data_IF_540980196759
#
_entry.id   IF_540980196759
#
_cell.length_a   1.000
_cell.length_b   1.000
_cell.length_c   1.000
_cell.angle_alpha   90.00
_cell.angle_beta   90.00
_cell.angle_gamma   90.00
#
_symmetry.space_group_name_H-M   'P 1'
#
loop_
_entity.id
_entity.type
_entity.pdbx_description
1 polymer ?
#
# COMPACT_ATOMS: atom_id res chain seq x y z
N UNK A 1 38.35 60.81 -17.68
CA UNK A 1 38.16 59.55 -18.45
C UNK A 1 38.30 58.40 -17.91
N UNK A 2 39.48 58.66 -16.63
CA UNK A 2 39.98 56.96 -15.67
C UNK A 2 39.10 56.69 -14.91
N UNK A 3 38.25 58.01 -14.46
CA UNK A 3 37.30 57.62 -13.23
C UNK A 3 36.24 57.01 -14.03
N UNK A 4 36.00 57.19 -15.58
CA UNK A 4 34.61 56.18 -16.28
C UNK A 4 35.03 55.27 -16.38
N UNK A 5 35.83 54.48 -16.87
CA UNK A 5 36.55 53.16 -17.01
C UNK A 5 36.29 52.52 -15.70
N UNK A 6 36.64 53.01 -14.67
CA UNK A 6 36.68 52.61 -13.33
C UNK A 6 35.39 52.62 -12.91
N UNK A 7 34.13 53.46 -13.29
CA UNK A 7 32.68 52.94 -12.43
C UNK A 7 32.66 52.08 -13.32
N UNK A 8 32.75 51.55 -14.75
CA UNK A 8 32.19 50.83 -15.78
C UNK A 8 32.29 49.56 -15.14
N UNK A 9 34.01 49.27 -15.06
CA UNK A 9 34.27 47.65 -13.92
C UNK A 9 33.22 47.89 -13.31
N UNK A 10 33.28 48.20 -12.43
CA UNK A 10 32.59 48.40 -11.16
C UNK A 10 31.32 47.46 -11.57
N UNK A 11 30.48 48.20 -12.25
CA UNK A 11 29.23 47.75 -12.76
C UNK A 11 29.18 45.82 -13.35
N UNK A 12 30.12 45.79 -14.06
CA UNK A 12 30.24 44.42 -14.78
C UNK A 12 30.89 43.69 -13.67
N UNK A 13 31.27 43.53 -12.56
CA UNK A 13 31.82 42.84 -11.23
C UNK A 13 30.26 42.66 -10.90
N UNK A 14 29.44 43.34 -11.08
CA UNK A 14 28.29 43.31 -10.00
C UNK A 14 27.28 42.60 -10.86
N UNK A 15 27.21 42.17 -12.02
CA UNK A 15 26.36 41.29 -12.87
C UNK A 15 27.05 40.13 -13.04
N UNK A 16 28.43 39.76 -12.54
CA UNK A 16 28.79 38.44 -12.68
C UNK A 16 28.29 37.55 -11.02
N UNK A 17 27.27 37.68 -10.53
CA UNK A 17 26.59 37.11 -9.73
C UNK A 17 24.99 36.28 -9.63
N UNK A 18 25.32 36.28 -11.34
CA UNK A 18 24.01 36.21 -11.83
C UNK A 18 23.85 34.34 -11.51
N UNK A 19 22.62 34.36 -10.60
CA UNK A 19 21.92 33.20 -9.71
C UNK A 19 22.35 31.85 -10.12
N UNK A 20 23.40 30.96 -9.74
CA UNK A 20 23.28 29.83 -9.93
C UNK A 20 21.97 29.27 -8.97
N UNK A 21 21.12 29.58 -9.51
CA UNK A 21 20.15 28.55 -9.32
C UNK A 21 20.25 27.12 -9.02
N UNK A 22 20.30 26.47 -8.26
CA UNK A 22 20.61 24.94 -8.05
C UNK A 22 19.79 24.54 -9.10
N UNK A 23 20.31 23.66 -9.85
CA UNK A 23 19.18 23.43 -10.95
C UNK A 23 18.46 21.97 -10.50
N UNK A 24 17.29 22.03 -10.33
CA UNK A 24 16.38 21.22 -9.18
C UNK A 24 16.52 19.70 -10.50
N UNK A 25 16.64 18.51 -9.61
CA UNK A 25 16.87 17.73 -10.44
C UNK A 25 15.77 16.58 -9.77
N UNK A 26 14.96 16.56 -10.89
CA UNK A 26 13.47 15.53 -10.20
C UNK A 26 13.76 14.17 -11.11
N UNK A 27 13.75 12.78 -10.14
CA UNK A 27 13.33 11.97 -10.66
C UNK A 27 12.08 11.21 -10.26
N UNK A 28 11.61 9.99 -10.72
CA UNK A 28 10.71 9.20 -10.34
C UNK A 28 11.02 7.78 -9.57
N UNK A 29 9.59 7.17 -9.03
CA UNK A 29 10.13 5.75 -9.15
C UNK A 29 8.34 5.09 -9.11
N UNK A 30 8.62 3.86 -9.59
CA UNK A 30 7.11 2.80 -9.78
C UNK A 30 7.01 2.34 -8.06
N UNK A 31 6.26 2.99 -7.08
CA UNK A 31 6.31 2.02 -6.14
C UNK A 31 5.45 0.56 -6.16
N UNK A 32 4.77 0.70 -6.88
CA UNK A 32 4.00 -0.68 -7.33
C UNK A 32 5.05 -2.21 -7.72
N UNK A 33 5.95 -1.62 -9.07
CA UNK A 33 7.05 -2.11 -9.56
C UNK A 33 8.17 -2.48 -8.53
N UNK A 34 8.48 -1.75 -7.87
CA UNK A 34 9.53 -2.34 -6.99
C UNK A 34 8.92 -2.84 -5.56
N UNK A 35 7.75 -2.69 -5.10
CA UNK A 35 7.29 -3.38 -4.30
C UNK A 35 6.84 -4.92 -4.39
N UNK A 36 6.78 -5.07 -5.86
CA UNK A 36 6.15 -6.21 -6.31
C UNK A 36 7.45 -7.23 -6.54
N UNK A 37 8.31 -6.88 -6.51
CA UNK A 37 9.57 -7.59 -6.94
C UNK A 37 10.51 -7.45 -5.51
N UNK A 38 9.72 -7.51 -4.21
CA UNK A 38 10.19 -7.52 -2.95
C UNK A 38 9.71 -8.88 -2.70
N UNK A 39 10.64 -9.80 -2.00
CA UNK A 39 10.62 -11.06 -1.14
C UNK A 39 9.06 -10.33 0.07
N UNK A 40 9.34 -9.42 0.53
CA UNK A 40 8.16 -8.96 1.47
C UNK A 40 7.03 -9.16 0.51
N UNK A 41 6.71 -8.73 -0.79
CA UNK A 41 5.37 -8.91 -1.26
C UNK A 41 5.14 -10.44 -1.55
N UNK A 42 5.90 -11.56 -1.50
CA UNK A 42 5.25 -13.05 -1.45
C UNK A 42 4.88 -13.63 -0.30
N UNK A 43 5.48 -12.61 0.84
CA UNK A 43 5.60 -13.36 2.04
C UNK A 43 4.24 -12.48 2.90
N UNK A 44 3.69 -10.91 2.69
CA UNK A 44 2.56 -10.43 3.05
C UNK A 44 1.35 -11.38 2.03
N UNK A 45 1.52 -11.49 0.94
CA UNK A 45 0.69 -12.09 0.16
C UNK A 45 0.05 -13.36 0.76
N UNK A 46 1.06 -14.41 1.08
CA UNK A 46 1.02 -15.24 1.95
C UNK A 46 0.18 -15.50 3.33
N UNK A 47 0.65 -14.52 4.01
CA UNK A 47 0.33 -14.11 5.49
C UNK A 47 -1.42 -13.42 5.64
N UNK A 48 -1.88 -12.70 4.45
CA UNK A 48 -2.86 -12.21 4.31
C UNK A 48 -3.60 -13.06 3.46
N UNK A 49 -3.96 -14.52 2.77
CA UNK A 49 -4.27 -15.42 2.43
C UNK A 49 -4.62 -16.29 3.43
N UNK A 50 -3.63 -16.45 4.27
CA UNK A 50 -3.64 -17.45 5.08
C UNK A 50 -4.65 -17.05 6.54
N UNK A 51 -4.32 -15.62 6.69
CA UNK A 51 -5.44 -14.90 7.80
C UNK A 51 -7.00 -14.70 7.27
N UNK A 52 -7.34 -14.63 5.95
CA UNK A 52 -8.75 -14.64 5.48
C UNK A 52 -8.66 -15.70 5.46
N UNK A 53 -7.87 -16.81 5.03
CA UNK A 53 -8.83 -18.05 5.52
C UNK A 53 -9.24 -18.73 6.63
N UNK A 54 -8.32 -18.27 7.91
CA UNK A 54 -8.62 -18.64 9.00
C UNK A 54 -10.20 -18.00 9.19
N UNK A 55 -10.23 -16.66 9.00
CA UNK A 55 -11.83 -15.88 9.42
C UNK A 55 -12.36 -16.43 8.63
N UNK A 56 -12.82 -16.81 7.73
CA UNK A 56 -13.60 -17.74 6.48
C UNK A 56 -14.15 -19.03 7.35
N UNK A 57 -12.71 -19.59 7.72
CA UNK A 57 -13.63 -20.62 8.63
C UNK A 57 -14.09 -20.56 9.83
N UNK A 58 -13.87 -19.40 10.51
CA UNK A 58 -14.42 -19.20 11.76
C UNK A 58 -15.97 -18.80 11.53
N UNK A 59 -15.83 -18.21 10.16
CA UNK A 59 -17.58 -17.53 9.51
C UNK A 59 -18.22 -18.72 9.48
N UNK A 60 -17.60 -19.38 8.50
CA UNK A 60 -18.56 -21.40 8.37
C UNK A 60 -18.07 -21.64 9.44
N UNK A 61 -18.22 -21.54 10.25
CA UNK A 61 -18.31 -22.62 11.94
C UNK A 61 -19.07 -21.95 12.61
N UNK A 62 -19.45 -21.05 12.19
CA UNK A 62 -20.71 -19.86 13.46
C UNK A 62 -22.12 -20.06 12.76
N UNK A 63 -22.23 -19.65 11.13
CA UNK A 63 -22.90 -20.48 9.92
C UNK A 63 -23.78 -21.81 10.55
N UNK A 64 -22.60 -22.62 10.55
CA UNK A 64 -22.81 -24.20 10.66
C UNK A 64 -23.61 -24.09 11.89
N UNK A 65 -22.83 -23.98 12.63
CA UNK A 65 -23.81 -23.62 13.99
C UNK A 65 -24.97 -23.07 14.26
N UNK A 66 -25.62 -22.10 13.39
CA UNK A 66 -26.58 -21.15 13.37
C UNK A 66 -27.40 -22.47 12.77
N UNK A 67 -27.30 -22.76 11.72
CA UNK A 67 -27.92 -24.01 10.66
C UNK A 67 -28.49 -25.13 11.65
N UNK A 68 -27.75 -25.26 12.67
CA UNK A 68 -28.01 -26.52 13.69
C UNK A 68 -29.27 -26.05 14.47
N UNK A 69 -28.46 -25.00 14.44
CA UNK A 69 -29.24 -24.71 16.67
C UNK A 69 -30.94 -24.30 15.65
N UNK A 70 -31.39 -24.11 14.24
CA UNK A 70 -32.65 -23.50 13.65
C UNK A 70 -32.67 -24.77 13.17
N UNK A 71 -32.34 -25.74 12.90
CA UNK A 71 -32.92 -26.75 12.61
C UNK A 71 -33.78 -27.29 13.83
N UNK A 72 -32.99 -27.29 14.97
CA UNK A 72 -33.42 -28.15 16.26
C UNK A 72 -34.49 -27.29 16.08
N UNK A 73 -34.25 -25.97 16.27
CA UNK A 73 -35.97 -24.87 16.61
C UNK A 73 -37.00 -25.29 15.69
N UNK A 74 -36.83 -25.68 14.73
CA UNK A 74 -37.63 -26.27 13.69
C UNK A 74 -38.33 -27.00 13.70
N UNK A 75 -37.84 -27.96 14.30
CA UNK A 75 -38.27 -29.57 15.10
C UNK A 75 -38.50 -29.53 16.27
N UNK A 76 -38.68 -28.82 16.92
CA UNK A 76 -39.36 -28.71 17.95
C UNK A 76 -40.44 -29.54 18.44
N UNK A 77 -41.33 -30.01 18.75
CA UNK A 77 -42.60 -30.41 19.39
C UNK A 77 -43.53 -29.49 19.44
N UNK A 78 -44.88 -29.47 18.95
CA UNK A 78 -45.45 -28.32 19.10
C UNK A 78 -46.09 -28.23 20.85
N UNK A 79 -45.85 -29.03 21.45
CA UNK A 79 -45.71 -29.39 22.87
C UNK A 79 -44.87 -28.70 23.82
N UNK A 80 -43.88 -28.25 22.76
CA UNK A 80 -42.76 -27.68 23.72
C UNK A 80 -43.31 -26.37 24.16
N UNK A 81 -43.06 -26.15 25.79
CA UNK A 81 -43.30 -25.11 26.56
C UNK A 81 -43.09 -23.63 25.80
N UNK A 82 -43.64 -23.05 25.68
CA UNK A 82 -43.36 -21.87 25.21
C UNK A 82 -41.85 -20.71 25.67
N UNK A 83 -41.84 -20.49 27.02
CA UNK A 83 -40.39 -20.58 27.47
C UNK A 83 -39.24 -20.92 26.54
N UNK A 84 -38.90 -22.19 26.76
CA UNK A 84 -38.15 -22.76 26.22
C UNK A 84 -38.25 -22.51 24.48
N UNK A 85 -38.99 -22.49 23.97
CA UNK A 85 -39.27 -21.62 22.55
C UNK A 85 -38.60 -20.39 22.57
N UNK A 86 -39.07 -19.15 23.54
CA UNK A 86 -38.69 -17.92 23.05
C UNK A 86 -36.92 -18.02 23.76
N UNK A 87 -36.55 -19.08 24.63
CA UNK A 87 -35.16 -18.97 24.74
C UNK A 87 -34.20 -19.34 23.66
N UNK A 88 -35.02 -19.82 22.71
CA UNK A 88 -34.34 -20.68 22.10
C UNK A 88 -34.15 -19.33 20.50
N UNK A 89 -35.36 -18.87 20.19
CA UNK A 89 -35.13 -17.63 19.54
C UNK A 89 -33.87 -16.58 20.02
N UNK A 90 -34.35 -16.22 21.04
CA UNK A 90 -32.73 -15.46 21.61
C UNK A 90 -31.87 -15.56 21.35
N UNK A 91 -31.26 -17.45 21.26
CA UNK A 91 -29.85 -17.72 21.45
C UNK A 91 -29.93 -17.22 19.59
N UNK A 92 -30.81 -18.13 19.16
CA UNK A 92 -30.73 -17.90 17.83
C UNK A 92 -30.44 -16.22 17.36
N UNK A 93 -31.08 -15.53 17.60
CA UNK A 93 -30.74 -14.07 17.65
C UNK A 93 -29.49 -13.90 17.84
N UNK A 94 -29.21 -14.03 18.75
CA UNK A 94 -27.86 -13.69 19.95
C UNK A 94 -26.63 -14.12 18.79
N UNK A 95 -26.97 -15.33 18.01
CA UNK A 95 -26.16 -15.52 17.16
C UNK A 95 -25.96 -15.46 16.12
N UNK A 96 -27.24 -14.81 15.73
CA UNK A 96 -27.32 -14.10 13.89
C UNK A 96 -26.44 -12.53 14.32
N UNK A 97 -26.55 -12.11 15.34
CA UNK A 97 -25.90 -10.81 15.71
C UNK A 97 -24.32 -11.00 15.86
N UNK A 98 -23.89 -12.20 16.18
CA UNK A 98 -22.38 -12.53 16.59
C UNK A 98 -21.82 -12.90 15.07
N UNK A 99 -22.38 -13.22 14.37
CA UNK A 99 -22.20 -13.71 12.90
C UNK A 99 -22.15 -12.64 11.64
N UNK A 100 -22.96 -11.55 12.26
CA UNK A 100 -22.91 -10.06 11.73
C UNK A 100 -21.80 -9.18 12.17
N UNK A 101 -21.44 -8.79 13.26
CA UNK A 101 -20.05 -8.02 13.95
C UNK A 101 -19.12 -8.98 13.75
N UNK A 102 -19.06 -10.67 13.39
CA UNK A 102 -17.68 -11.18 13.32
C UNK A 102 -17.61 -10.81 11.70
N UNK A 103 -18.63 -10.59 10.83
CA UNK A 103 -17.87 -10.36 9.51
C UNK A 103 -17.69 -8.91 9.47
N UNK A 104 -17.93 -7.44 10.43
CA UNK A 104 -17.39 -6.63 10.54
C UNK A 104 -15.97 -6.66 10.74
N UNK A 105 -15.64 -7.41 12.33
CA UNK A 105 -14.30 -7.27 12.96
C UNK A 105 -13.70 -8.07 11.83
N UNK A 106 -13.99 -9.16 11.03
CA UNK A 106 -13.13 -9.98 9.95
C UNK A 106 -12.79 -9.16 8.69
N UNK A 107 -13.86 -8.23 8.66
CA UNK A 107 -12.93 -7.27 7.25
C UNK A 107 -12.23 -6.06 7.98
N UNK A 108 -12.20 -5.53 9.45
CA UNK A 108 -11.47 -4.67 9.67
C UNK A 108 -9.90 -5.44 10.34
N UNK A 109 -10.13 -6.59 10.58
CA UNK A 109 -8.90 -7.43 11.09
C UNK A 109 -7.90 -7.56 9.71
N UNK A 110 -8.26 -8.24 8.53
CA UNK A 110 -7.72 -7.93 7.28
C UNK A 110 -6.96 -6.99 7.32
N UNK A 111 -7.42 -5.75 7.27
CA UNK A 111 -6.74 -4.66 6.54
C UNK A 111 -6.10 -4.24 7.65
N UNK A 112 -6.00 -4.08 8.74
CA UNK A 112 -5.47 -3.79 9.99
C UNK A 112 -4.10 -5.01 9.70
N UNK A 113 -4.25 -6.08 9.59
CA UNK A 113 -3.15 -7.00 8.93
C UNK A 113 -2.34 -6.20 8.04
N UNK A 114 -2.75 -6.15 7.16
CA UNK A 114 -2.52 -5.29 6.06
C UNK A 114 -1.58 -4.06 5.68
N UNK A 115 -2.05 -3.20 6.97
CA UNK A 115 -1.30 -2.14 6.83
C UNK A 115 -0.26 -3.00 8.17
N UNK A 116 -0.32 -3.30 9.00
CA UNK A 116 0.77 -3.72 10.10
C UNK A 116 1.99 -4.34 9.10
N UNK A 117 1.92 -5.04 8.52
CA UNK A 117 2.75 -5.48 7.02
C UNK A 117 3.08 -4.64 6.63
N UNK A 118 2.42 -3.66 5.54
CA UNK A 118 2.89 -3.34 5.02
C UNK A 118 3.89 -2.08 5.49
N UNK A 119 3.22 -1.17 6.63
CA UNK A 119 4.17 -0.46 7.46
C UNK A 119 5.94 -0.54 7.61
N UNK A 120 6.37 -1.82 7.86
CA UNK A 120 7.81 -1.79 7.46
C UNK A 120 8.07 -2.07 5.89
N UNK A 121 7.56 -2.30 4.84
CA UNK A 121 8.08 -2.16 3.61
C UNK A 121 7.94 -1.03 3.60
N UNK A 122 7.08 0.06 3.98
CA UNK A 122 6.78 1.37 3.47
C UNK A 122 8.42 1.92 3.77
N UNK A 123 8.42 1.40 4.83
CA UNK A 123 10.04 2.19 5.78
C UNK A 123 11.16 2.07 5.37
N UNK A 124 11.40 0.67 4.83
CA UNK A 124 12.47 -0.35 3.97
C UNK A 124 12.59 0.47 2.70
N UNK A 125 11.33 0.48 1.66
CA UNK A 125 12.00 1.22 0.32
C UNK A 125 12.29 2.41 0.73
N UNK A 126 11.42 3.01 1.12
CA UNK A 126 11.80 4.77 1.57
C UNK A 126 12.74 4.88 1.88
N UNK A 127 13.74 4.31 2.60
CA UNK A 127 15.00 4.58 3.30
C UNK A 127 15.82 4.37 1.88
N UNK A 128 15.50 3.39 0.90
CA UNK A 128 15.88 3.18 -0.23
C UNK A 128 15.94 4.10 -1.37
N UNK A 129 14.50 4.37 -1.14
CA UNK A 129 14.45 5.86 -2.46
C UNK A 129 15.06 6.52 -1.70
N UNK A 130 15.15 7.41 -0.65
CA UNK A 130 16.11 8.38 0.14
C UNK A 130 17.54 8.30 -0.42
N UNK A 131 18.37 7.28 0.01
CA UNK A 131 19.56 6.55 -0.14
C UNK A 131 19.56 7.08 -1.86
N UNK A 132 18.91 6.04 -2.53
CA UNK A 132 19.19 6.41 -4.15
C UNK A 132 19.48 7.81 -4.56
N UNK A 133 18.00 8.36 -4.30
CA UNK A 133 18.18 10.02 -4.18
C UNK A 133 19.52 11.27 -4.27
N UNK A 134 19.82 10.96 -3.05
CA UNK A 134 21.19 11.57 -2.16
C UNK A 134 22.27 10.91 -3.16
N UNK A 135 22.09 9.94 -3.36
CA UNK A 135 23.49 9.21 -3.87
C UNK A 135 23.90 9.61 -5.77
N UNK A 136 22.97 9.98 -6.24
CA UNK A 136 22.34 10.77 -7.50
C UNK A 136 21.96 12.09 -7.49
N UNK A 137 22.04 12.79 -6.92
CA UNK A 137 21.82 13.89 -6.94
C UNK A 137 20.53 14.77 -7.44
N UNK A 138 19.24 13.94 -6.54
CA UNK A 138 17.77 14.10 -6.74
C UNK A 138 16.92 15.23 -5.71
N UNK A 139 16.98 15.92 -6.37
CA UNK A 139 16.36 17.14 -5.36
C UNK A 139 14.83 16.65 -4.83
N UNK A 140 13.84 15.65 -5.45
CA UNK A 140 12.81 14.97 -5.67
C UNK A 140 12.72 13.93 -6.16
N UNK A 141 11.87 12.87 -5.82
CA UNK A 141 11.58 11.79 -6.61
C UNK A 141 10.42 11.76 -5.69
N UNK A 142 9.39 11.29 -7.46
CA UNK A 142 8.00 11.65 -7.42
C UNK A 142 7.41 9.91 -7.70
N UNK A 143 6.54 9.72 -7.11
CA UNK A 143 5.74 8.36 -7.17
C UNK A 143 5.01 8.53 -8.92
N UNK A 144 5.76 7.56 -9.88
CA UNK A 144 4.93 7.54 -10.93
C UNK A 144 3.32 6.98 -10.94
N UNK A 145 2.94 6.28 -9.61
CA UNK A 145 2.07 6.30 -10.07
C UNK A 145 0.69 6.60 -8.85
N UNK A 146 -0.32 6.45 -8.72
CA UNK A 146 -1.08 6.26 -7.22
C UNK A 146 -1.50 4.68 -7.28
N UNK A 147 -2.36 4.98 -6.04
CA UNK A 147 -2.73 3.42 -5.76
C UNK A 147 -4.18 3.18 -6.78
N UNK A 148 -4.33 2.05 -7.15
CA UNK A 148 -5.55 1.82 -7.82
C UNK A 148 -5.25 2.44 -9.53
N UNK A 149 -3.75 2.45 -9.55
CA UNK A 149 -3.16 1.87 -11.26
C UNK A 149 -3.23 3.64 -12.41
N UNK A 150 -3.35 4.63 -11.18
CA UNK A 150 -3.44 5.49 -11.72
C UNK A 150 -2.11 6.73 -12.35
N UNK A 151 -2.24 6.90 -13.77
CA UNK A 151 -0.75 7.51 -13.69
C UNK A 151 -0.54 9.25 -13.32
N UNK A 152 0.17 9.13 -12.07
CA UNK A 152 0.49 10.93 -12.01
C UNK A 152 1.86 11.48 -13.13
N UNK A 153 2.20 10.85 -13.74
CA UNK A 153 3.50 11.09 -14.61
C UNK A 153 2.92 10.74 -16.03
N UNK A 154 1.80 11.79 -16.93
CA UNK A 154 1.76 11.42 -17.93
C UNK A 154 2.71 11.49 -19.01
N UNK A 155 4.25 11.95 -18.75
CA UNK A 155 5.28 11.80 -19.56
C UNK A 155 6.45 11.87 -18.28
N UNK A 156 7.39 10.92 -18.80
CA UNK A 156 8.69 11.23 -18.36
C UNK A 156 9.54 10.34 -19.45
N UNK A 157 10.93 11.39 -19.06
CA UNK A 157 11.93 10.27 -19.91
C UNK A 157 12.75 9.37 -19.13
N UNK A 158 13.12 7.98 -19.36
CA UNK A 158 13.48 6.65 -18.70
C UNK A 158 14.66 7.08 -18.21
N UNK A 159 15.48 7.79 -18.28
CA UNK A 159 16.68 8.48 -17.50
C UNK A 159 16.34 8.98 -16.41
N UNK A 160 15.35 9.56 -15.95
CA UNK A 160 15.08 9.75 -14.59
C UNK A 160 14.21 8.72 -13.64
N UNK A 161 14.14 7.45 -14.36
CA UNK A 161 13.17 6.42 -13.66
C UNK A 161 14.40 5.51 -12.55
N UNK A 162 14.13 5.78 -11.12
CA UNK A 162 14.88 5.48 -10.24
C UNK A 162 14.89 4.00 -9.89
N UNK A 163 13.60 3.18 -9.85
CA UNK A 163 12.83 2.23 -9.84
C UNK A 163 13.75 0.96 -9.33
N UNK A 164 14.57 0.78 -10.48
CA UNK A 164 15.50 -0.61 -11.14
C UNK A 164 17.11 -0.26 -9.65
N UNK A 165 17.70 1.29 -9.42
CA UNK A 165 18.60 1.88 -8.57
C UNK A 165 18.25 1.32 -7.29
N UNK A 166 16.72 1.75 -7.00
CA UNK A 166 15.77 1.38 -5.84
C UNK A 166 15.96 -0.20 -5.16
N UNK A 167 15.64 -1.15 -6.22
CA UNK A 167 15.88 -2.59 -6.27
C UNK A 167 17.21 -3.05 -5.79
N UNK A 168 18.27 -2.43 -6.65
CA UNK A 168 19.53 -2.67 -6.66
C UNK A 168 19.82 -2.57 -4.92
N UNK A 169 19.84 -1.17 -4.62
CA UNK A 169 19.83 -0.78 -3.18
C UNK A 169 19.01 -1.67 -2.02
N UNK A 170 18.08 -2.55 -2.45
CA UNK A 170 17.71 -3.11 -1.67
C UNK A 170 18.04 -4.62 -1.77
N UNK A 171 19.20 -5.28 -2.68
CA UNK A 171 19.83 -6.09 -2.83
C UNK A 171 18.75 -7.27 -3.57
N UNK A 172 17.86 -6.41 -4.63
CA UNK A 172 17.14 -7.19 -5.78
C UNK A 172 17.62 -6.91 -6.77
N UNK A 173 17.91 -8.31 -8.03
CA UNK A 173 17.93 -7.87 -9.18
C UNK A 173 16.76 -7.61 -9.98
N UNK A 174 16.30 -6.64 -10.58
CA UNK A 174 15.10 -6.26 -11.56
C UNK A 174 15.09 -7.05 -12.47
N UNK A 175 13.71 -7.71 -12.65
CA UNK A 175 13.48 -8.24 -13.16
C UNK A 175 12.93 -8.33 -14.51
N UNK A 176 13.43 -8.36 -15.65
CA UNK A 176 13.25 -7.41 -17.17
C UNK A 176 11.63 -7.08 -17.25
N UNK A 177 11.38 -5.49 -17.72
CA UNK A 177 10.34 -4.93 -17.75
C UNK A 177 9.23 -5.57 -19.02
N UNK A 178 8.36 -6.68 -19.02
CA UNK A 178 8.08 -7.31 -20.03
C UNK A 178 7.17 -5.83 -20.09
N UNK A 179 7.44 -4.77 -20.73
CA UNK A 179 6.56 -3.93 -21.86
C UNK A 179 5.28 -4.34 -22.20
N UNK A 180 3.98 -4.22 -21.76
CA UNK A 180 2.76 -4.64 -22.96
C UNK A 180 3.09 -4.00 -24.17
N UNK A 181 3.28 -4.71 -24.88
CA UNK A 181 2.88 -4.92 -26.62
C UNK A 181 2.05 -3.86 -26.76
N UNK A 182 2.22 -2.40 -27.00
CA UNK A 182 0.62 -1.42 -27.12
C UNK A 182 -0.19 -2.49 -28.72
N UNK A 183 -0.54 -3.09 -28.62
CA UNK A 183 -0.98 -3.25 -30.27
C UNK A 183 -2.24 -2.33 -30.65
#
# INVERSE_FOLDING_TARGET
>A
MRTLFLLLFCYAAFAAHAQTTPTQKIGYADWEYIFGQTPDYKQIDNELKTHGAQLENQLKAKYSEYQAKLNAFNGMPATTPEAIKKDKEAELAQLQESIQKFQQDAQTSLQKKQSDLMVPVFSKVGKAIEAVAKENGFTFIINAQVSGGLDVLLYSDEKYNISDLVLKKLGITPAPVTTPSTK
#
